data_IF_230411903713
#
_entry.id   IF_230411903713
#
_cell.length_a   1.000
_cell.length_b   1.000
_cell.length_c   1.000
_cell.angle_alpha   90.00
_cell.angle_beta   90.00
_cell.angle_gamma   90.00
#
_symmetry.space_group_name_H-M   'P 1'
#
loop_
_entity.id
_entity.type
_entity.pdbx_description
1 polymer ?
#
# COMPACT_ATOMS: atom_id res chain seq x y z
N UNK A 1 -5.18 20.39 -15.38
CA UNK A 1 -6.29 19.84 -16.03
C UNK A 1 -6.27 18.87 -17.25
N UNK A 2 -4.83 18.57 -17.50
CA UNK A 2 -4.45 17.74 -19.03
C UNK A 2 -4.39 16.23 -18.01
N UNK A 3 -4.21 15.89 -17.11
CA UNK A 3 -4.67 14.77 -16.22
C UNK A 3 -6.41 13.86 -16.00
N UNK A 4 -6.92 14.90 -15.75
CA UNK A 4 -8.23 15.04 -15.33
C UNK A 4 -8.70 14.61 -17.34
N UNK A 5 -8.41 15.23 -18.10
CA UNK A 5 -9.02 14.94 -19.50
C UNK A 5 -8.53 13.44 -20.27
N UNK A 6 -6.93 13.44 -20.18
CA UNK A 6 -6.49 11.79 -20.10
C UNK A 6 -7.28 11.08 -19.27
N UNK A 7 -7.51 11.00 -17.98
CA UNK A 7 -8.38 10.15 -17.44
C UNK A 7 -9.82 9.76 -18.15
N UNK A 8 -10.62 10.93 -18.01
CA UNK A 8 -11.96 11.15 -18.97
C UNK A 8 -11.59 10.29 -20.02
N UNK A 9 -11.06 10.35 -21.03
CA UNK A 9 -10.68 9.98 -22.41
C UNK A 9 -10.64 8.38 -22.16
N UNK A 10 -9.70 7.72 -21.39
CA UNK A 10 -9.42 6.19 -20.74
C UNK A 10 -10.66 5.14 -20.49
N UNK A 11 -11.69 6.53 -19.40
CA UNK A 11 -13.26 5.92 -18.94
C UNK A 11 -13.99 5.75 -19.69
N UNK A 12 -14.17 6.85 -21.06
CA UNK A 12 -14.73 6.40 -22.17
C UNK A 12 -14.37 5.42 -22.93
N UNK A 13 -13.10 4.96 -23.62
CA UNK A 13 -12.48 4.14 -24.09
C UNK A 13 -12.61 2.53 -23.80
N UNK A 14 -12.40 2.77 -22.58
CA UNK A 14 -12.80 1.67 -22.05
C UNK A 14 -14.39 1.03 -21.61
N UNK A 15 -15.45 2.04 -21.68
CA UNK A 15 -16.45 1.66 -21.17
C UNK A 15 -17.33 2.49 -22.59
N UNK A 16 -17.55 2.77 -23.48
CA UNK A 16 -17.93 3.43 -24.62
C UNK A 16 -19.25 3.90 -24.40
N UNK A 17 -20.04 2.46 -23.71
CA UNK A 17 -21.81 2.64 -23.84
C UNK A 17 -22.29 2.92 -22.66
N UNK A 18 -21.50 2.85 -21.62
CA UNK A 18 -21.82 3.39 -20.08
C UNK A 18 -21.83 5.18 -19.90
N UNK A 19 -20.62 5.36 -21.09
CA UNK A 19 -20.23 7.01 -20.69
C UNK A 19 -21.01 7.56 -22.05
N UNK A 20 -22.01 6.75 -23.02
CA UNK A 20 -22.19 7.58 -24.33
C UNK A 20 -23.38 9.01 -23.74
N UNK A 21 -23.05 10.48 -24.24
CA UNK A 21 -23.83 11.13 -23.42
C UNK A 21 -23.52 11.65 -21.81
N UNK A 22 -22.67 11.08 -21.40
CA UNK A 22 -22.26 11.01 -19.96
C UNK A 22 -21.48 12.67 -19.85
N UNK A 23 -21.62 13.62 -19.32
CA UNK A 23 -20.74 14.64 -18.85
C UNK A 23 -20.66 14.68 -17.65
N UNK A 24 -18.99 15.23 -17.53
CA UNK A 24 -18.34 15.38 -15.81
C UNK A 24 -19.35 16.71 -15.46
N UNK A 25 -19.52 16.49 -14.26
CA UNK A 25 -20.71 17.70 -13.41
C UNK A 25 -19.08 18.24 -12.57
N UNK A 26 -18.79 17.40 -11.99
CA UNK A 26 -17.29 17.70 -11.12
C UNK A 26 -16.10 16.82 -11.28
N UNK A 27 -15.15 17.38 -11.43
CA UNK A 27 -13.71 16.78 -11.02
C UNK A 27 -12.73 17.57 -9.91
N UNK A 28 -12.20 16.64 -9.74
CA UNK A 28 -11.05 17.06 -8.49
C UNK A 28 -9.78 16.32 -8.47
N UNK A 29 -8.43 16.70 -8.61
CA UNK A 29 -7.31 16.15 -8.86
C UNK A 29 -6.45 16.25 -7.16
N UNK A 30 -6.41 14.96 -6.69
CA UNK A 30 -5.40 15.03 -5.34
C UNK A 30 -4.17 14.10 -6.41
N UNK A 31 -2.65 15.11 -5.70
CA UNK A 31 -1.87 14.87 -5.97
C UNK A 31 -0.87 14.31 -4.46
N UNK A 32 -0.59 13.07 -4.45
CA UNK A 32 0.16 12.55 -3.48
C UNK A 32 1.72 11.98 -3.37
N UNK A 33 2.89 13.07 -3.86
CA UNK A 33 3.68 12.32 -4.16
C UNK A 33 4.55 11.65 -3.30
N UNK A 34 5.61 10.36 -3.71
CA UNK A 34 6.14 9.34 -2.73
C UNK A 34 5.12 8.95 -2.09
N UNK A 35 3.56 8.54 -2.51
CA UNK A 35 2.54 7.72 -1.64
C UNK A 35 3.19 6.62 -1.46
N UNK A 36 3.86 5.56 -2.28
CA UNK A 36 4.06 4.15 -2.10
C UNK A 36 5.27 4.36 -2.63
N UNK A 37 6.14 3.10 -2.68
CA UNK A 37 7.47 2.51 -2.38
C UNK A 37 7.51 2.02 -3.58
N UNK A 38 8.39 1.88 -4.91
CA UNK A 38 8.90 1.33 -5.55
C UNK A 38 8.79 0.09 -5.71
N UNK A 39 7.95 -0.53 -6.36
CA UNK A 39 8.99 -2.31 -6.25
C UNK A 39 8.98 -2.85 -7.34
N UNK A 40 10.67 -2.39 -7.49
CA UNK A 40 11.63 -2.91 -8.36
C UNK A 40 11.96 -4.39 -8.21
N UNK A 41 12.15 -4.86 -9.71
CA UNK A 41 12.24 -6.09 -9.37
C UNK A 41 13.98 -6.57 -8.40
N UNK A 42 13.68 -7.78 -7.74
CA UNK A 42 14.96 -8.38 -6.79
C UNK A 42 14.79 -7.10 -5.96
N UNK A 43 13.93 -6.68 -5.50
CA UNK A 43 13.76 -6.12 -4.61
C UNK A 43 13.16 -6.20 -3.17
N UNK A 44 12.57 -7.16 -3.58
CA UNK A 44 11.72 -7.62 -2.47
C UNK A 44 12.19 -8.61 -1.10
N UNK A 45 13.71 -8.82 -1.29
CA UNK A 45 14.58 -9.25 -0.06
C UNK A 45 14.91 -8.63 0.76
N UNK A 46 15.08 -6.88 0.54
CA UNK A 46 15.30 -5.64 1.24
C UNK A 46 14.41 -5.22 1.81
N UNK A 47 12.69 -5.91 1.51
CA UNK A 47 11.58 -5.31 2.88
C UNK A 47 12.35 -5.76 4.00
N UNK A 48 11.83 -4.68 5.15
CA UNK A 48 12.51 -4.93 6.61
C UNK A 48 11.14 -6.13 6.63
N UNK A 49 11.08 -6.92 7.67
CA UNK A 49 10.67 -7.75 9.05
C UNK A 49 10.40 -6.98 9.81
N UNK A 50 8.70 -7.74 10.69
CA UNK A 50 7.87 -6.98 11.93
C UNK A 50 9.30 -7.32 12.74
N UNK A 51 10.36 -7.89 13.22
CA UNK A 51 10.78 -7.99 13.85
C UNK A 51 12.06 -7.61 13.18
N UNK A 52 12.84 -6.40 14.11
CA UNK A 52 14.33 -5.95 14.17
C UNK A 52 15.06 -6.35 14.86
N UNK A 53 16.39 -6.24 14.42
CA UNK A 53 17.68 -6.53 15.06
C UNK A 53 18.10 -5.63 16.81
N UNK A 54 16.96 -4.65 16.86
CA UNK A 54 17.22 -3.77 17.60
C UNK A 54 16.10 -4.45 18.29
N UNK A 55 16.40 -4.81 19.42
CA UNK A 55 15.48 -5.31 21.11
C UNK A 55 14.27 -4.50 21.01
N UNK A 56 13.52 -5.01 20.91
CA UNK A 56 11.99 -4.41 21.69
C UNK A 56 11.77 -3.59 20.53
N UNK A 57 12.02 -2.87 19.35
CA UNK A 57 11.98 -2.25 18.73
C UNK A 57 10.84 -3.46 16.95
N UNK A 58 9.56 -3.30 16.47
CA UNK A 58 9.07 -3.50 15.91
C UNK A 58 8.68 -2.86 14.44
N UNK A 59 8.21 -3.09 13.56
CA UNK A 59 7.98 -2.02 12.41
C UNK A 59 6.52 -2.74 11.85
N UNK A 60 5.72 -1.76 11.61
CA UNK A 60 4.57 -2.63 10.95
C UNK A 60 4.31 -1.01 9.56
N UNK A 61 3.55 -1.42 8.39
CA UNK A 61 3.77 -1.06 7.89
C UNK A 61 3.34 -1.69 6.60
N UNK A 62 3.16 -1.01 5.17
CA UNK A 62 3.23 -1.39 3.59
C UNK A 62 3.89 -2.04 3.38
N UNK A 63 5.57 -0.89 3.67
CA UNK A 63 6.61 -1.12 3.15
C UNK A 63 7.45 -2.30 3.97
N UNK A 64 6.69 -3.40 4.78
CA UNK A 64 7.28 -4.38 5.70
C UNK A 64 6.74 -5.64 4.87
N UNK A 65 8.20 -6.73 5.28
CA UNK A 65 7.69 -7.70 4.50
C UNK A 65 6.15 -8.37 5.21
N UNK A 66 5.35 -9.06 4.10
CA UNK A 66 3.72 -9.32 4.63
C UNK A 66 3.58 -9.68 2.53
N UNK A 67 2.64 -10.67 2.42
CA UNK A 67 1.82 -11.28 1.15
C UNK A 67 1.76 -9.84 0.52
N UNK A 68 1.12 -8.53 0.09
CA UNK A 68 0.81 -8.23 -0.74
C UNK A 68 2.00 -6.59 -1.02
N UNK A 69 1.71 -6.02 -1.87
CA UNK A 69 2.44 -4.66 -2.08
C UNK A 69 1.90 -3.87 -1.25
N UNK A 70 2.37 -2.77 -1.28
CA UNK A 70 2.09 -1.52 -0.56
C UNK A 70 0.72 -1.18 -0.91
N UNK A 71 -0.41 -1.95 0.50
CA UNK A 71 -2.14 -1.26 0.48
C UNK A 71 -2.37 -1.47 2.16
N UNK A 72 -3.72 -0.86 1.82
CA UNK A 72 -4.49 -0.63 3.15
C UNK A 72 -4.15 -2.46 3.32
N UNK A 73 -4.56 -3.55 3.03
CA UNK A 73 -4.49 -4.70 3.36
C UNK A 73 -3.25 -5.38 3.68
N UNK A 74 -2.15 -4.68 2.96
CA UNK A 74 -0.91 -5.12 3.21
C UNK A 74 -0.41 -4.54 4.79
N UNK A 75 -0.76 -3.37 5.19
CA UNK A 75 -0.58 -2.82 6.15
C UNK A 75 -1.30 -3.03 7.31
N UNK A 76 -2.43 -3.51 7.73
CA UNK A 76 -3.40 -4.39 8.37
C UNK A 76 -2.35 -5.57 8.74
N UNK A 77 -1.89 -6.54 7.75
CA UNK A 77 -1.68 -7.83 7.43
C UNK A 77 -0.04 -7.66 8.84
N UNK A 78 0.73 -6.70 8.28
CA UNK A 78 2.03 -6.49 8.84
C UNK A 78 1.69 -6.07 9.70
N UNK A 79 0.50 -5.27 10.51
CA UNK A 79 0.15 -4.94 11.76
C UNK A 79 0.21 -6.33 12.52
N UNK A 80 -0.48 -7.61 12.31
CA UNK A 80 -1.01 -8.47 12.88
C UNK A 80 0.48 -9.20 13.12
N UNK A 81 0.67 -9.76 11.93
CA UNK A 81 2.41 -9.91 11.76
C UNK A 81 3.65 -9.15 12.95
N UNK A 82 3.04 -8.04 13.07
CA UNK A 82 4.13 -6.90 14.53
C UNK A 82 3.64 -7.70 15.72
N UNK A 83 2.25 -7.86 16.17
CA UNK A 83 1.94 -7.93 17.13
C UNK A 83 2.19 -9.25 17.63
N UNK A 84 1.72 -10.09 16.69
CA UNK A 84 2.47 -12.06 16.90
C UNK A 84 4.02 -11.82 17.32
N UNK A 85 4.49 -11.40 16.57
CA UNK A 85 6.14 -11.06 16.92
C UNK A 85 6.35 -10.52 18.15
N UNK A 86 5.65 -9.87 18.65
CA UNK A 86 5.79 -8.89 19.71
C UNK A 86 5.49 -9.67 21.22
N UNK A 87 4.41 -10.33 21.14
CA UNK A 87 3.57 -11.32 21.57
C UNK A 87 4.54 -12.51 22.12
N UNK A 88 5.06 -13.17 21.01
CA UNK A 88 6.23 -13.88 21.13
C UNK A 88 7.23 -13.81 21.56
N UNK A 89 7.60 -12.72 21.61
CA UNK A 89 9.13 -11.92 22.11
C UNK A 89 8.72 -11.82 23.91
N UNK A 90 7.89 -11.05 24.07
CA UNK A 90 7.26 -11.12 25.52
C UNK A 90 7.38 -12.39 26.12
N UNK A 91 6.28 -13.36 25.66
CA UNK A 91 6.46 -14.81 26.17
C UNK A 91 8.20 -15.52 26.00
N UNK A 92 8.84 -15.54 25.23
CA UNK A 92 10.11 -15.45 25.42
C UNK A 92 10.70 -14.84 26.33
N UNK A 93 10.83 -14.06 26.90
CA UNK A 93 11.09 -13.17 27.86
C UNK A 93 11.10 -13.58 29.28
N UNK A 94 9.78 -14.22 29.32
CA UNK A 94 9.34 -14.92 30.92
C UNK A 94 8.37 -14.08 31.36
N UNK A 95 7.50 -13.04 30.38
CA UNK A 95 6.71 -11.92 30.78
C UNK A 95 5.29 -12.75 30.33
#
# INVERSE_FOLDING_TARGET
EEIIARVDQSVRANFPKETQGAKILKSTLVKIPRSVYAPLPGMEKFRPTQKTPVGNLFLAGGFSQQLYYDSMGGAVMSANLAVDALVKAASDNGH
#
